data_IF_051036324863
#
_entry.id   IF_051036324863
#
_cell.length_a   1.000
_cell.length_b   1.000
_cell.length_c   1.000
_cell.angle_alpha   90.00
_cell.angle_beta   90.00
_cell.angle_gamma   90.00
#
_symmetry.space_group_name_H-M   'P 1'
#
loop_
_entity.id
_entity.type
_entity.pdbx_description
1 polymer ?
#
# COMPACT_ATOMS: atom_id res chain seq x y z
N UNK A 1 0.91 -5.26 19.54
CA UNK A 1 2.60 -4.74 18.69
C UNK A 1 2.66 -3.09 19.48
N UNK A 2 3.31 -2.45 19.57
CA UNK A 2 3.28 -0.53 19.51
C UNK A 2 3.50 0.44 18.16
N UNK A 3 3.72 -0.77 17.67
CA UNK A 3 4.37 -0.44 15.81
C UNK A 3 2.56 -0.39 15.09
N UNK A 4 1.55 -1.26 15.37
CA UNK A 4 0.54 -1.33 15.01
C UNK A 4 -0.31 -0.06 15.38
N UNK A 5 -0.44 0.68 14.09
CA UNK A 5 -2.08 1.79 14.84
C UNK A 5 -2.82 0.78 14.82
N UNK A 6 -3.83 1.49 15.92
CA UNK A 6 -4.93 0.53 16.45
C UNK A 6 -5.83 0.94 14.79
N UNK A 7 -6.72 -0.07 15.09
CA UNK A 7 -7.59 -0.40 13.73
C UNK A 7 -8.72 1.05 14.12
N UNK A 8 -9.71 1.69 12.86
CA UNK A 8 -9.96 2.20 13.29
C UNK A 8 -11.85 1.03 14.05
N UNK A 9 -12.52 1.40 14.62
CA UNK A 9 -13.45 0.28 15.08
C UNK A 9 -15.17 0.44 14.17
N UNK A 10 -15.04 1.42 13.18
CA UNK A 10 -16.10 1.32 12.01
C UNK A 10 -15.23 1.40 11.08
N UNK A 11 -14.38 0.51 10.73
CA UNK A 11 -13.71 0.18 9.07
C UNK A 11 -14.91 -0.34 8.10
N UNK A 12 -14.88 0.38 7.28
CA UNK A 12 -16.05 0.07 6.25
C UNK A 12 -17.21 1.03 6.53
N UNK A 13 -16.93 1.57 7.64
CA UNK A 13 -18.28 2.86 7.57
C UNK A 13 -18.43 4.14 6.71
N UNK A 14 -19.08 4.97 6.36
CA UNK A 14 -18.92 6.30 5.57
C UNK A 14 -18.83 7.49 6.59
N UNK A 15 -18.79 6.96 8.10
CA UNK A 15 -18.70 7.72 8.72
C UNK A 15 -17.17 8.20 9.34
N UNK A 16 -16.43 7.27 8.87
CA UNK A 16 -14.68 7.19 9.22
C UNK A 16 -14.37 7.47 7.95
N UNK A 17 -13.58 9.16 7.89
CA UNK A 17 -12.87 9.70 7.10
C UNK A 17 -11.74 8.61 6.62
N UNK A 18 -11.18 9.29 5.49
CA UNK A 18 -10.47 8.34 4.38
C UNK A 18 -9.20 7.80 5.24
N UNK A 19 -9.30 6.50 5.40
CA UNK A 19 -7.76 5.79 5.78
C UNK A 19 -6.29 6.46 5.45
N UNK A 20 -5.53 5.82 6.22
CA UNK A 20 -4.10 6.97 6.40
C UNK A 20 -3.57 5.77 6.10
N UNK A 21 -2.36 5.70 5.10
CA UNK A 21 -1.06 4.84 4.27
C UNK A 21 -1.10 3.94 5.01
N UNK A 22 -0.26 4.04 6.61
CA UNK A 22 -0.07 3.47 7.68
C UNK A 22 -0.80 2.27 8.45
N UNK A 23 -2.34 2.74 7.91
CA UNK A 23 -3.56 1.83 8.48
C UNK A 23 -3.90 1.02 7.60
N UNK A 24 -3.71 1.53 6.10
CA UNK A 24 -4.08 0.34 5.36
C UNK A 24 -3.07 -0.79 5.24
N UNK A 25 -1.85 -0.13 5.38
CA UNK A 25 -0.22 -1.06 5.36
C UNK A 25 -0.85 -1.85 6.43
N UNK A 26 -1.05 -1.65 7.81
CA UNK A 26 -1.74 -2.56 9.12
C UNK A 26 -3.01 -3.99 8.59
N UNK A 27 -3.55 -2.98 7.94
CA UNK A 27 -5.00 -3.65 7.53
C UNK A 27 -4.58 -5.31 6.22
N UNK A 28 -3.55 -4.68 5.18
CA UNK A 28 -3.24 -5.48 4.19
C UNK A 28 -2.28 -6.67 4.80
N UNK A 29 -0.99 -6.39 5.36
CA UNK A 29 -0.48 -7.10 6.19
C UNK A 29 -0.60 -7.92 6.97
N UNK A 30 -1.41 -7.86 8.17
CA UNK A 30 -1.48 -8.22 9.61
C UNK A 30 -3.15 -8.39 9.38
N UNK A 31 -4.24 -8.03 9.31
CA UNK A 31 -5.50 -8.20 9.54
C UNK A 31 -6.07 -8.98 8.41
N UNK A 32 -6.01 -8.75 6.98
CA UNK A 32 -6.44 -9.91 6.17
C UNK A 32 -5.97 -11.30 6.10
N UNK A 33 -4.64 -11.11 6.10
CA UNK A 33 -3.86 -12.68 6.41
C UNK A 33 -4.85 -13.41 7.27
N UNK A 34 -4.97 -12.93 8.76
CA UNK A 34 -4.99 -13.74 9.83
C UNK A 34 -6.60 -14.15 9.88
N UNK A 35 -7.27 -12.99 9.37
CA UNK A 35 -8.95 -13.32 9.51
C UNK A 35 -9.16 -14.52 7.88
N UNK A 36 -7.98 -14.36 6.54
CA UNK A 36 -8.81 -15.21 5.93
C UNK A 36 -8.15 -16.44 5.86
N UNK A 37 -6.82 -16.66 7.00
CA UNK A 37 -6.06 -17.79 7.10
C UNK A 37 -7.05 -18.35 8.03
N UNK A 38 -7.57 -18.33 9.47
CA UNK A 38 -8.47 -18.65 10.44
C UNK A 38 -9.76 -19.12 9.50
N UNK A 39 -10.58 -18.29 8.54
CA UNK A 39 -11.74 -18.51 7.39
C UNK A 39 -11.40 -19.35 6.62
N UNK A 40 -10.38 -19.30 6.11
CA UNK A 40 -10.57 -20.28 4.34
C UNK A 40 -9.22 -21.21 4.72
N UNK A 41 -8.31 -21.30 5.54
CA UNK A 41 -7.86 -22.62 5.87
C UNK A 41 -8.34 -23.75 6.33
N UNK A 42 -8.65 -24.68 5.30
CA UNK A 42 -9.97 -25.57 5.51
C UNK A 42 -9.18 -26.66 4.28
N UNK A 43 -9.20 -28.02 5.32
CA UNK A 43 -8.63 -29.49 4.78
C UNK A 43 -9.64 -30.30 3.34
N UNK A 44 -10.84 -29.46 3.62
CA UNK A 44 -11.96 -29.79 2.92
C UNK A 44 -12.06 -29.90 1.43
N UNK A 45 -11.64 -30.96 0.80
CA UNK A 45 -11.94 -31.17 -0.60
C UNK A 45 -13.16 -30.67 -1.73
N UNK A 46 -13.81 -29.61 -0.99
CA UNK A 46 -14.62 -29.43 -1.72
C UNK A 46 -14.86 -28.15 -2.87
N UNK A 47 -15.35 -27.63 -4.03
CA UNK A 47 -14.98 -26.68 -4.56
C UNK A 47 -15.13 -25.38 -4.66
N UNK A 48 -15.68 -25.44 -3.05
CA UNK A 48 -15.88 -23.79 -2.71
C UNK A 48 -14.69 -23.97 -1.75
N UNK A 49 -14.20 -24.58 -0.75
CA UNK A 49 -12.74 -24.79 -0.24
C UNK A 49 -11.96 -24.37 -1.07
N UNK A 50 -11.97 -25.19 -2.61
CA UNK A 50 -10.78 -24.96 -3.55
C UNK A 50 -10.64 -23.27 -3.68
N UNK A 51 -11.77 -22.34 -4.01
CA UNK A 51 -11.89 -21.49 -4.05
C UNK A 51 -11.12 -20.55 -3.28
N UNK A 52 -12.13 -20.79 -1.84
CA UNK A 52 -11.41 -20.07 -0.85
C UNK A 52 -10.02 -19.81 -0.58
N UNK A 53 -9.67 -20.85 -1.13
CA UNK A 53 -8.06 -21.56 -0.85
C UNK A 53 -6.74 -20.24 -1.78
N UNK A 54 -7.37 -20.32 -3.27
CA UNK A 54 -6.83 -19.66 -3.99
C UNK A 54 -7.43 -17.93 -4.11
N UNK A 55 -8.21 -17.76 -3.22
CA UNK A 55 -8.58 -16.37 -2.85
C UNK A 55 -7.23 -16.06 -2.07
N UNK A 56 -7.32 -16.81 -1.04
CA UNK A 56 -6.24 -16.87 0.31
C UNK A 56 -5.02 -16.46 -0.45
N UNK A 57 -4.56 -17.68 -1.33
CA UNK A 57 -3.52 -17.46 -2.06
C UNK A 57 -2.89 -16.17 -2.60
N UNK A 58 -4.30 -15.79 -3.47
CA UNK A 58 -3.66 -14.44 -3.94
C UNK A 58 -3.89 -13.33 -3.35
N UNK A 59 -4.31 -13.03 -2.57
CA UNK A 59 -4.16 -12.34 -1.01
C UNK A 59 -2.70 -12.33 -0.87
N UNK A 60 -2.11 -13.77 -0.45
CA UNK A 60 -1.07 -13.27 0.04
C UNK A 60 0.36 -13.26 -0.85
N UNK A 61 -0.36 -13.02 -2.10
CA UNK A 61 0.82 -12.57 -3.42
C UNK A 61 0.85 -11.03 -2.83
N UNK A 62 -0.84 -10.26 -2.87
CA UNK A 62 -0.43 -9.19 -2.68
C UNK A 62 0.17 -8.73 -1.19
N UNK A 63 0.09 -9.19 -0.52
CA UNK A 63 0.75 -9.21 0.99
C UNK A 63 2.05 -8.40 0.91
N UNK A 64 2.49 -10.21 0.23
CA UNK A 64 3.94 -9.92 0.01
C UNK A 64 4.50 -8.79 -0.63
N UNK A 65 3.93 -8.52 -1.88
CA UNK A 65 4.16 -7.46 -2.36
C UNK A 65 4.21 -6.03 -1.86
N UNK A 66 3.30 -6.07 -0.71
CA UNK A 66 3.03 -4.76 -0.05
C UNK A 66 4.43 -4.82 1.15
N UNK A 67 4.91 -5.67 1.31
CA UNK A 67 5.60 -5.81 2.76
C UNK A 67 7.15 -5.64 1.71
N UNK A 68 7.47 -6.14 0.66
CA UNK A 68 8.91 -5.74 0.03
C UNK A 68 8.24 -4.70 -0.46
N UNK A 69 7.04 -3.62 -1.29
CA UNK A 69 7.59 -2.60 -1.53
C UNK A 69 7.32 -1.26 -0.11
N UNK A 70 7.18 -2.03 1.10
CA UNK A 70 7.21 -0.89 2.50
C UNK A 70 8.88 -0.89 2.95
N UNK A 71 9.55 -2.30 2.55
CA UNK A 71 11.29 -2.27 2.94
C UNK A 71 11.68 -0.88 3.13
N UNK A 72 12.49 -0.53 4.00
CA UNK A 72 12.97 0.47 4.19
C UNK A 72 14.54 0.65 3.50
N UNK A 73 15.41 -0.77 2.92
CA UNK A 73 16.10 -1.01 2.35
C UNK A 73 15.77 -2.13 1.08
N UNK A 74 16.20 -2.46 -0.24
CA UNK A 74 15.71 -3.37 -0.91
C UNK A 74 16.77 -3.72 -1.64
N UNK A 75 16.61 -4.98 -1.90
CA UNK A 75 18.05 -5.66 -2.15
C UNK A 75 17.59 -5.72 -4.39
N UNK A 76 17.90 -6.00 -4.97
CA UNK A 76 17.90 -6.88 -6.45
C UNK A 76 16.90 -8.20 -6.50
N UNK A 77 17.14 -8.81 -5.37
CA UNK A 77 16.15 -10.33 -5.39
C UNK A 77 14.59 -9.16 -4.55
N UNK A 78 14.68 -8.44 -3.62
CA UNK A 78 13.62 -7.87 -3.37
C UNK A 78 12.42 -7.59 -4.58
N UNK A 79 13.34 -6.62 -5.63
CA UNK A 79 12.35 -5.75 -6.52
C UNK A 79 12.50 -7.13 -7.54
N UNK A 80 12.51 -8.17 -7.82
CA UNK A 80 12.45 -9.08 -8.46
C UNK A 80 11.18 -9.86 -7.81
N UNK A 81 11.57 -10.13 -6.72
CA UNK A 81 10.39 -10.77 -5.87
C UNK A 81 8.85 -10.11 -5.73
N UNK A 82 8.91 -8.49 -5.62
CA UNK A 82 7.77 -7.74 -5.93
C UNK A 82 7.06 -7.67 -7.00
N UNK A 83 8.16 -7.95 -8.32
CA UNK A 83 7.55 -7.94 -9.59
C UNK A 83 6.78 -9.17 -9.66
N UNK A 84 7.32 -10.45 -9.41
CA UNK A 84 6.56 -11.84 -9.02
C UNK A 84 5.81 -11.79 -9.04
N UNK A 85 5.16 -11.72 -7.58
CA UNK A 85 4.20 -11.33 -6.47
C UNK A 85 2.98 -10.89 -7.39
N UNK A 86 3.07 -9.64 -7.45
CA UNK A 86 2.90 -8.83 -8.25
C UNK A 86 1.66 -8.98 -9.31
N UNK A 87 2.60 -10.29 -10.18
CA UNK A 87 1.92 -10.07 -11.29
C UNK A 87 1.38 -11.51 -11.60
N UNK A 88 1.69 -12.32 -10.35
CA UNK A 88 0.93 -13.76 -10.00
C UNK A 88 -0.37 -13.05 -9.57
N UNK A 89 -0.38 -12.05 -8.54
CA UNK A 89 -1.73 -11.49 -8.11
C UNK A 89 -2.89 -10.97 -9.40
N UNK A 90 -2.05 -9.97 -10.23
CA UNK A 90 -2.89 -9.76 -10.96
C UNK A 90 -3.42 -10.57 -12.04
N UNK A 91 -2.91 -11.42 -12.05
CA UNK A 91 -2.80 -12.71 -13.22
C UNK A 91 -4.42 -13.56 -12.65
N UNK A 92 -4.35 -14.18 -11.18
CA UNK A 92 -5.21 -14.67 -10.62
C UNK A 92 -6.28 -13.63 -10.48
N UNK A 93 -6.34 -12.84 -9.53
CA UNK A 93 -7.23 -11.69 -9.83
C UNK A 93 -8.65 -11.53 -11.33
N UNK A 94 -7.42 -11.73 -12.21
CA UNK A 94 -8.62 -11.58 -13.17
C UNK A 94 -9.26 -12.88 -13.45
N UNK A 95 -8.64 -13.85 -13.21
CA UNK A 95 -9.08 -15.48 -12.93
C UNK A 95 -10.34 -15.55 -11.61
N UNK A 96 -9.81 -15.17 -10.24
CA UNK A 96 -10.91 -15.37 -9.62
C UNK A 96 -11.73 -14.89 -9.81
N UNK A 97 -12.11 -13.25 -10.04
CA UNK A 97 -13.14 -12.46 -10.27
C UNK A 97 -13.10 -11.85 -12.43
N UNK A 98 -13.27 -12.71 -12.46
CA UNK A 98 -13.74 -12.20 -14.33
C UNK A 98 -14.43 -10.98 -14.62
N UNK A 99 -15.72 -10.33 -14.01
CA UNK A 99 -16.45 -9.23 -13.84
C UNK A 99 -15.94 -8.08 -13.20
N UNK A 100 -14.53 -8.02 -12.25
CA UNK A 100 -13.52 -7.49 -12.02
C UNK A 100 -13.03 -6.57 -13.17
N UNK A 101 -13.22 -5.22 -13.86
CA UNK A 101 -12.63 -4.21 -14.41
C UNK A 101 -11.04 -3.65 -13.68
N UNK A 102 -9.85 -4.15 -14.03
CA UNK A 102 -8.83 -3.62 -13.63
C UNK A 102 -8.79 -2.60 -14.14
N UNK A 103 -8.07 -1.72 -12.94
CA UNK A 103 -7.77 0.13 -12.83
C UNK A 103 -6.25 0.20 -13.35
N UNK A 104 -6.22 1.28 -13.87
CA UNK A 104 -4.42 1.71 -14.66
C UNK A 104 -3.69 1.81 -13.32
N UNK A 105 -4.58 1.88 -11.80
CA UNK A 105 -3.35 1.64 -10.91
C UNK A 105 -2.76 0.43 -10.68
N UNK A 106 -3.68 -0.41 -11.04
CA UNK A 106 -3.25 -2.19 -10.93
C UNK A 106 -1.83 -1.99 -11.57
N UNK A 107 -2.30 -1.88 -12.90
CA UNK A 107 -0.82 -1.47 -14.38
C UNK A 107 0.40 -0.81 -13.63
N UNK A 108 -0.21 0.80 -12.87
CA UNK A 108 1.06 1.42 -12.53
C UNK A 108 1.78 0.78 -11.41
N UNK A 109 1.35 -0.46 -10.49
CA UNK A 109 1.46 -1.31 -9.65
C UNK A 109 2.95 -2.15 -10.53
N UNK A 110 2.49 -2.95 -11.28
CA UNK A 110 3.24 -3.24 -12.18
C UNK A 110 4.91 -2.85 -12.23
N UNK A 111 4.77 -1.60 -12.48
CA UNK A 111 5.89 -0.63 -12.66
C UNK A 111 6.78 0.14 -11.25
N UNK A 112 6.11 -0.37 -10.18
CA UNK A 112 6.97 0.30 -9.16
C UNK A 112 8.19 -0.70 -8.76
N UNK A 113 8.68 -1.90 -9.41
CA UNK A 113 9.49 -2.33 -9.44
C UNK A 113 10.98 -1.64 -10.34
N UNK A 114 10.27 -0.78 -11.67
CA UNK A 114 11.29 -0.32 -12.06
C UNK A 114 11.66 1.13 -11.43
N UNK A 115 10.56 1.53 -10.57
CA UNK A 115 10.80 3.22 -9.94
C UNK A 115 11.60 2.51 -8.70
N UNK A 116 11.66 1.23 -7.73
CA UNK A 116 12.30 0.85 -6.81
C UNK A 116 13.72 0.44 -6.93
N UNK A 117 13.90 0.33 -8.32
CA UNK A 117 15.52 0.41 -9.48
C UNK A 117 15.97 1.60 -9.51
N UNK A 118 15.13 2.66 -9.88
CA UNK A 118 15.67 3.73 -10.12
C UNK A 118 15.64 5.22 -8.88
N UNK A 119 14.54 4.71 -8.01
CA UNK A 119 14.48 5.77 -7.07
C UNK A 119 14.74 5.29 -5.74
N UNK A 120 15.08 4.12 -5.24
CA UNK A 120 15.36 2.84 -4.15
C UNK A 120 13.69 3.05 -3.59
N UNK A 121 13.85 2.85 -2.27
CA UNK A 121 12.26 2.66 -1.19
C UNK A 121 11.90 3.80 -1.05
N UNK A 122 10.71 3.49 -1.41
CA UNK A 122 9.40 4.22 -1.57
C UNK A 122 9.20 5.51 -0.38
N UNK A 123 9.72 5.04 0.68
CA UNK A 123 10.20 5.97 1.75
C UNK A 123 11.08 6.93 1.44
N UNK A 124 11.59 7.29 0.16
CA UNK A 124 12.56 8.61 -0.43
C UNK A 124 12.08 9.53 -1.59
N UNK A 125 10.72 8.76 -1.77
CA UNK A 125 10.51 9.79 -3.08
C UNK A 125 8.73 9.65 -2.72
N UNK A 126 8.30 9.31 -1.45
CA UNK A 126 6.84 9.11 -1.44
C UNK A 126 6.40 10.95 -1.15
N UNK A 127 5.05 11.22 -1.77
CA UNK A 127 4.63 12.58 -2.01
C UNK A 127 4.13 12.88 -0.18
N UNK A 128 4.24 12.28 0.66
CA UNK A 128 3.08 12.88 2.00
C UNK A 128 4.32 13.99 2.47
N UNK A 129 5.58 14.12 2.23
CA UNK A 129 6.30 15.21 2.58
C UNK A 129 6.02 16.47 2.50
N UNK A 130 5.58 16.59 0.82
CA UNK A 130 5.58 17.64 -0.42
C UNK A 130 3.86 18.02 0.37
N UNK A 131 2.62 16.80 0.74
CA UNK A 131 1.31 17.38 1.04
C UNK A 131 1.26 18.05 2.57
N UNK A 132 2.50 17.38 2.95
CA UNK A 132 2.58 17.88 4.71
C UNK A 132 3.27 19.67 4.36
N UNK A 133 4.39 19.71 3.82
CA UNK A 133 4.46 20.62 2.95
C UNK A 133 3.92 22.04 2.61
N UNK A 134 2.64 21.64 1.51
CA UNK A 134 2.17 22.25 0.81
C UNK A 134 0.44 22.45 1.81
N UNK A 135 0.24 21.62 2.72
CA UNK A 135 -0.79 22.14 3.91
C UNK A 135 -0.06 23.16 4.72
N UNK A 136 1.40 23.31 4.56
CA UNK A 136 1.49 24.02 6.15
C UNK A 136 1.74 25.56 5.07
N UNK A 137 2.27 25.25 3.93
CA UNK A 137 2.46 26.42 2.96
C UNK A 137 0.60 27.89 2.53
N UNK A 138 -0.23 26.40 2.51
CA UNK A 138 -1.23 26.31 2.31
C UNK A 138 -2.00 27.52 4.04
N UNK A 139 -1.26 27.39 4.89
CA UNK A 139 -1.88 27.72 5.97
C UNK A 139 -0.77 29.23 6.43
N UNK A 140 -0.01 29.37 6.24
CA UNK A 140 1.07 30.70 5.73
C UNK A 140 -0.10 31.79 5.09
N UNK A 141 -0.50 32.88 6.04
CA UNK A 141 -1.25 34.22 5.69
C UNK A 141 0.05 34.81 4.67
N UNK A 142 0.26 34.49 3.24
CA UNK A 142 1.10 35.44 1.98
C UNK A 142 -0.29 36.67 2.00
N UNK A 143 -0.19 37.68 2.35
CA UNK A 143 -0.54 38.63 2.29
C UNK A 143 -0.36 39.49 1.23
N UNK A 144 -0.16 38.59 -0.05
CA UNK A 144 0.60 39.21 -1.26
C UNK A 144 1.61 39.98 -1.24
N UNK A 145 2.19 40.16 -0.27
CA UNK A 145 3.47 41.17 0.43
C UNK A 145 4.88 40.33 -0.41
N UNK A 146 5.38 40.07 -1.40
CA UNK A 146 6.61 39.72 -1.72
C UNK A 146 7.68 40.35 -1.02
N UNK A 147 8.19 39.24 -0.01
CA UNK A 147 9.29 40.27 0.42
C UNK A 147 10.16 39.82 1.84
N UNK A 148 9.20 38.96 3.01
CA UNK A 148 9.47 38.88 3.80
C UNK A 148 9.88 37.29 4.19
N UNK A 149 10.00 36.17 3.66
CA UNK A 149 10.18 35.19 3.71
C UNK A 149 10.97 34.16 3.19
N UNK A 150 12.61 34.35 3.46
CA UNK A 150 13.33 33.67 2.75
C UNK A 150 14.25 33.31 3.90
N UNK A 151 14.08 33.87 5.23
CA UNK A 151 14.49 33.28 6.54
C UNK A 151 14.48 31.81 6.92
N UNK A 152 13.34 31.19 7.03
CA UNK A 152 12.94 30.25 7.67
C UNK A 152 13.12 28.78 6.81
N UNK A 153 13.55 28.82 5.54
CA UNK A 153 13.83 27.58 4.65
C UNK A 153 15.09 27.09 4.99
N UNK A 154 16.00 27.66 5.47
CA UNK A 154 17.57 27.08 5.77
C UNK A 154 17.85 26.54 6.54
N UNK A 155 16.49 25.71 7.45
CA UNK A 155 16.91 24.84 8.78
C UNK A 155 16.41 24.23 8.69
N UNK A 156 15.96 23.41 7.04
CA UNK A 156 15.45 22.07 6.76
C UNK A 156 15.58 21.33 5.84
N UNK A 157 17.48 20.64 6.11
CA UNK A 157 17.90 19.92 5.49
C UNK A 157 18.91 19.15 6.69
#
# INVERSE_FOLDING_TARGET
PSWVGSLPKDLGSKRHGKLKADQWRSIVTIFLPVTLIERWSTKSRSSEASRKQQMLDNTMDLVNAVIIASKKSLTKDDRLAYLDHMTRYLTDLRRLYPHLKLRPVHHAALHLSEFLEMYGPVHGWWTFPFERLIGLLQKTNTNDKLGLSVSWLLVIF
#
